data_IF_234691831742
#
_entry.id   IF_234691831742
#
_cell.length_a   1.000
_cell.length_b   1.000
_cell.length_c   1.000
_cell.angle_alpha   90.00
_cell.angle_beta   90.00
_cell.angle_gamma   90.00
#
_symmetry.space_group_name_H-M   'P 1'
#
loop_
_entity.id
_entity.type
_entity.pdbx_description
1 polymer ?
#
# COMPACT_ATOMS: atom_id res chain seq x y z
N UNK A 1 -8.03 -9.03 4.52
CA UNK A 1 -7.34 -9.65 2.67
C UNK A 1 -6.12 -8.32 2.95
N UNK A 2 -5.22 -8.32 1.42
CA UNK A 2 -4.19 -7.32 1.71
C UNK A 2 -4.48 -6.23 1.33
N UNK A 3 -5.56 -5.83 0.87
CA UNK A 3 -6.23 -4.39 0.66
C UNK A 3 -6.37 -3.65 2.31
N UNK A 4 -7.24 -5.03 3.32
CA UNK A 4 -7.52 -4.29 4.40
C UNK A 4 -6.36 -4.00 5.34
N UNK A 5 -5.19 -4.81 5.70
CA UNK A 5 -3.92 -4.61 5.90
C UNK A 5 -2.96 -3.09 5.45
N UNK A 6 -2.89 -3.26 4.06
CA UNK A 6 -2.43 -2.19 3.90
C UNK A 6 -3.45 -1.07 3.99
N UNK A 7 -4.59 -0.96 3.87
CA UNK A 7 -5.51 0.35 4.30
C UNK A 7 -5.35 0.14 5.64
N UNK A 8 -5.32 -0.34 6.55
CA UNK A 8 -5.03 -0.03 8.39
C UNK A 8 -3.51 0.78 8.49
N UNK A 9 -2.84 -0.20 7.50
CA UNK A 9 -1.27 0.85 7.84
C UNK A 9 -1.30 2.33 6.89
N UNK A 10 -2.18 2.52 6.43
CA UNK A 10 -1.86 3.92 5.41
C UNK A 10 -3.11 4.57 6.65
N UNK A 11 -4.23 4.27 6.98
CA UNK A 11 -5.24 4.81 7.41
C UNK A 11 -4.33 5.12 9.40
N UNK A 12 -4.13 4.79 9.44
CA UNK A 12 -2.84 4.90 11.01
C UNK A 12 -1.48 5.61 10.54
N UNK A 13 -0.73 5.83 9.56
CA UNK A 13 0.16 6.55 9.04
C UNK A 13 -0.33 8.16 8.41
N UNK A 14 -1.49 8.02 7.98
CA UNK A 14 -1.60 9.13 7.42
C UNK A 14 -2.99 9.91 8.07
N UNK A 15 -3.69 9.08 9.34
CA UNK A 15 -4.73 9.84 10.35
C UNK A 15 -5.93 9.80 9.43
N UNK A 16 -6.05 9.17 8.31
CA UNK A 16 -7.15 8.98 7.42
C UNK A 16 -8.12 7.71 7.85
N UNK A 17 -9.94 8.18 7.64
CA UNK A 17 -10.71 6.94 7.97
C UNK A 17 -10.29 5.85 6.67
N UNK A 18 -9.96 4.81 7.18
CA UNK A 18 -10.21 3.42 6.31
C UNK A 18 -11.04 3.32 5.43
N UNK A 19 -12.37 3.86 6.21
CA UNK A 19 -13.55 3.48 5.23
C UNK A 19 -13.53 4.64 3.72
N UNK A 20 -12.94 5.67 4.13
CA UNK A 20 -12.67 6.51 3.02
C UNK A 20 -11.67 6.20 1.79
N UNK A 21 -10.98 5.14 2.18
CA UNK A 21 -10.27 4.73 1.26
C UNK A 21 -10.51 3.22 -0.07
N UNK A 22 -10.57 3.58 -1.74
CA UNK A 22 -11.37 3.09 -2.44
C UNK A 22 -9.40 2.48 -3.17
N UNK A 23 -9.73 1.57 -3.63
CA UNK A 23 -8.80 1.10 -5.03
C UNK A 23 -8.76 2.22 -5.84
N UNK A 24 -9.42 3.18 -6.00
CA UNK A 24 -9.35 4.05 -7.18
C UNK A 24 -8.42 5.50 -6.29
N UNK A 25 -9.06 5.70 -4.89
CA UNK A 25 -7.92 6.42 -4.57
C UNK A 25 -6.33 6.38 -4.60
N UNK A 26 -5.93 7.74 -4.79
CA UNK A 26 -4.46 7.65 -5.09
C UNK A 26 -3.66 8.28 -3.72
N UNK A 27 -2.05 7.86 -3.67
CA UNK A 27 -1.59 8.21 -2.19
C UNK A 27 -1.81 9.45 -1.90
N UNK A 28 -1.36 10.42 -3.00
CA UNK A 28 -1.53 11.94 -3.20
C UNK A 28 -2.76 12.65 -2.61
N UNK A 29 -4.17 11.97 -2.64
CA UNK A 29 -5.43 12.61 -2.63
C UNK A 29 -5.54 12.47 -0.82
N UNK A 30 -4.46 10.90 -0.35
CA UNK A 30 -4.58 10.79 1.24
C UNK A 30 -3.54 11.70 1.57
N UNK A 31 -2.80 12.72 0.96
CA UNK A 31 -1.75 13.65 1.38
C UNK A 31 -0.29 12.83 1.55
N UNK A 32 -0.19 11.54 1.28
CA UNK A 32 0.59 10.39 1.35
C UNK A 32 1.78 10.96 0.43
N UNK A 33 3.30 11.38 1.02
CA UNK A 33 4.30 11.84 0.43
C UNK A 33 4.65 10.21 -0.41
N UNK A 34 5.78 10.57 -1.15
CA UNK A 34 6.97 9.43 -1.67
C UNK A 34 7.56 8.76 -0.96
N UNK A 35 7.83 9.93 0.15
CA UNK A 35 8.93 9.47 2.32
C UNK A 35 7.59 8.56 2.41
N UNK A 36 6.29 8.56 2.69
CA UNK A 36 5.17 8.32 3.99
C UNK A 36 5.23 6.80 2.43
N UNK A 37 5.01 6.60 1.34
CA UNK A 37 4.91 5.35 0.59
C UNK A 37 6.08 4.81 0.91
N UNK A 38 7.11 4.89 0.62
CA UNK A 38 8.63 4.21 1.10
C UNK A 38 8.39 3.46 2.44
N UNK A 39 8.31 4.27 3.20
CA UNK A 39 8.33 3.63 4.75
C UNK A 39 7.53 2.82 4.78
N UNK A 40 5.45 2.84 4.61
CA UNK A 40 4.61 2.14 4.40
C UNK A 40 5.14 0.80 3.77
N UNK A 41 6.03 1.03 2.25
CA UNK A 41 6.21 -0.35 1.79
C UNK A 41 7.37 -1.10 2.18
N UNK A 42 8.33 -0.91 2.72
CA UNK A 42 9.04 -1.10 3.58
C UNK A 42 9.03 -2.06 4.95
N UNK A 43 7.82 -1.30 5.75
CA UNK A 43 6.78 -1.85 6.57
C UNK A 43 6.22 -3.03 6.26
N UNK A 44 5.50 -3.19 5.14
CA UNK A 44 4.64 -4.08 4.74
C UNK A 44 5.96 -5.06 4.13
N UNK A 45 6.78 -5.14 3.64
CA UNK A 45 7.67 -6.22 3.04
C UNK A 45 8.12 -6.72 4.12
N UNK A 46 8.50 -6.00 5.30
CA UNK A 46 8.96 -6.77 6.33
C UNK A 46 8.09 -7.71 6.83
N UNK A 47 6.90 -7.16 7.41
CA UNK A 47 5.76 -8.18 8.01
C UNK A 47 5.09 -8.89 6.92
N UNK A 48 4.90 -9.06 5.66
CA UNK A 48 4.90 -9.98 4.40
C UNK A 48 5.97 -10.80 3.99
N UNK A 49 7.00 -10.47 4.36
CA UNK A 49 8.27 -10.91 4.39
C UNK A 49 8.39 -11.19 2.31
N UNK A 50 7.88 -9.92 1.79
CA UNK A 50 8.12 -10.01 0.05
C UNK A 50 9.03 -8.82 -0.09
N UNK A 51 9.09 -8.49 -1.24
CA UNK A 51 10.10 -7.37 -2.20
C UNK A 51 9.28 -7.02 -3.07
N UNK A 52 8.65 -5.56 -2.62
CA UNK A 52 7.74 -4.88 -3.20
C UNK A 52 9.09 -3.67 -3.74
N UNK A 53 9.06 -3.99 -5.02
CA UNK A 53 9.74 -3.00 -5.92
C UNK A 53 8.38 -1.93 -6.21
N UNK A 54 8.55 -0.94 -5.73
CA UNK A 54 7.43 0.74 -6.07
C UNK A 54 8.07 0.83 -7.14
N UNK A 55 7.46 0.53 -8.67
CA UNK A 55 7.71 1.22 -9.76
C UNK A 55 6.99 2.68 -9.35
N UNK A 56 7.47 3.43 -10.58
CA UNK A 56 7.45 4.40 -10.23
C UNK A 56 5.61 5.35 -10.77
N UNK A 57 4.76 3.82 -11.73
CA UNK A 57 3.25 3.96 -12.00
C UNK A 57 2.62 3.35 -10.75
N UNK A 58 2.95 3.12 -9.35
CA UNK A 58 2.35 2.94 -8.84
C UNK A 58 1.56 4.06 -8.12
N UNK A 59 0.13 4.68 -8.30
CA UNK A 59 -0.07 5.85 -7.79
C UNK A 59 -1.46 5.64 -6.90
N UNK A 60 -1.62 4.30 -6.86
CA UNK A 60 -3.59 4.30 -6.97
C UNK A 60 -3.07 3.00 -5.16
N UNK A 61 -4.07 3.25 -4.48
CA UNK A 61 -3.88 1.79 -3.40
C UNK A 61 -4.46 1.33 -3.99
N UNK A 62 -5.39 0.86 -4.90
CA UNK A 62 -5.37 -0.50 -5.66
C UNK A 62 -4.68 -1.42 -6.56
N UNK A 63 -3.45 -0.04 -7.22
CA UNK A 63 -2.41 -0.73 -7.78
C UNK A 63 -1.37 -1.21 -6.99
N UNK A 64 -1.15 -0.70 -5.46
CA UNK A 64 -0.05 -1.28 -4.50
C UNK A 64 -0.25 -2.74 -4.25
N UNK A 65 -2.26 -2.64 -3.50
CA UNK A 65 -2.27 -4.04 -3.42
C UNK A 65 -2.66 -4.98 -4.65
N UNK A 66 -2.75 -4.46 -5.09
CA UNK A 66 -2.42 -6.16 -6.72
C UNK A 66 -1.17 -6.39 -6.41
N UNK A 67 -0.75 -5.07 -6.67
CA UNK A 67 1.38 -5.61 -6.75
C UNK A 67 1.43 -6.20 -5.64
N UNK A 68 1.28 -6.38 -4.35
CA UNK A 68 1.46 -7.46 -3.07
C UNK A 68 0.73 -8.27 -2.89
N UNK A 69 -0.58 -8.41 -3.61
CA UNK A 69 -1.28 -9.43 -3.86
C UNK A 69 -0.17 -10.63 -4.89
N UNK A 70 -0.16 -10.17 -5.91
CA UNK A 70 0.64 -10.99 -6.83
C UNK A 70 1.81 -11.87 -6.60
N UNK A 71 2.63 -10.48 -5.66
CA UNK A 71 4.26 -10.95 -4.83
C UNK A 71 3.52 -12.21 -4.60
N UNK A 72 2.88 -11.38 -3.03
CA UNK A 72 2.25 -12.90 -2.45
C UNK A 72 2.22 -14.75 -2.98
N UNK A 73 1.26 -14.18 -4.22
CA UNK A 73 1.04 -15.45 -5.08
C UNK A 73 2.14 -16.08 -5.87
N UNK A 74 3.18 -15.32 -5.83
CA UNK A 74 4.23 -15.65 -6.79
C UNK A 74 5.79 -16.33 -5.81
N UNK A 75 5.42 -16.17 -4.58
CA UNK A 75 6.30 -16.41 -3.69
C UNK A 75 5.43 -18.09 -2.74
N UNK A 76 4.68 -18.66 -3.55
CA UNK A 76 4.08 -20.38 -3.38
C UNK A 76 4.81 -21.01 -4.41
#
# INVERSE_FOLDING_TARGET
MIFEKLVAVLAEHVDCDPASVTMDTTFEELGVDSLDTVDMVMELEEELGVELELDEKISTVGEMVKLVEEKMSEKE
#
